data_IF_518083117196
#
_entry.id   IF_518083117196
#
_cell.length_a   1.000
_cell.length_b   1.000
_cell.length_c   1.000
_cell.angle_alpha   90.00
_cell.angle_beta   90.00
_cell.angle_gamma   90.00
#
_symmetry.space_group_name_H-M   'P 1'
#
loop_
_entity.id
_entity.type
_entity.pdbx_description
1 polymer ?
#
# COMPACT_ATOMS: atom_id res chain seq x y z
N UNK A 1 -26.88 9.04 -6.69
CA UNK A 1 -27.39 7.89 -6.19
C UNK A 1 -26.55 7.63 -4.75
N UNK A 2 -27.14 6.89 -3.94
CA UNK A 2 -27.12 6.67 -2.38
C UNK A 2 -26.55 5.19 -2.15
N UNK A 3 -25.34 5.63 -0.96
CA UNK A 3 -24.97 5.21 -0.17
C UNK A 3 -23.87 3.66 -0.45
N UNK A 4 -22.75 4.07 0.66
CA UNK A 4 -21.95 2.95 1.13
C UNK A 4 -20.52 2.22 0.04
N UNK A 5 -19.60 2.89 0.79
CA UNK A 5 -18.89 2.17 1.52
C UNK A 5 -18.22 2.64 2.56
N UNK A 6 -18.13 1.97 3.89
CA UNK A 6 -17.67 0.66 4.59
C UNK A 6 -16.96 1.43 5.58
N UNK A 7 -18.00 1.41 6.50
CA UNK A 7 -17.16 2.10 8.13
C UNK A 7 -17.12 0.46 8.81
N UNK A 8 -15.77 0.25 8.71
CA UNK A 8 -15.57 -1.37 9.52
C UNK A 8 -15.22 -0.48 10.74
N UNK A 9 -16.18 -0.68 11.55
CA UNK A 9 -15.79 -0.23 12.99
C UNK A 9 -15.19 -2.01 13.61
N UNK A 10 -14.26 -1.76 14.22
CA UNK A 10 -13.57 -3.19 15.22
C UNK A 10 -13.77 -1.93 16.95
N UNK A 11 -14.12 -2.16 17.75
CA UNK A 11 -14.22 -2.28 18.97
C UNK A 11 -12.89 -2.86 19.72
N UNK A 12 -11.89 -2.76 19.29
CA UNK A 12 -10.83 -3.09 20.11
C UNK A 12 -11.24 -2.32 21.33
N UNK A 13 -10.57 -3.33 22.29
CA UNK A 13 -11.06 -3.52 24.24
C UNK A 13 -9.99 -2.03 24.34
N UNK A 14 -10.40 -1.77 24.54
CA UNK A 14 -9.33 -0.62 25.43
C UNK A 14 -9.19 -0.46 26.23
N UNK A 15 -8.10 -1.11 27.29
CA UNK A 15 -7.87 -1.10 28.41
C UNK A 15 -7.04 0.96 29.11
N UNK A 16 -8.09 0.59 29.95
CA UNK A 16 -7.72 2.25 30.24
C UNK A 16 -6.74 2.32 31.56
N UNK A 17 -6.10 3.54 31.17
CA UNK A 17 -5.41 4.67 31.43
C UNK A 17 -5.30 5.64 31.48
N UNK A 18 -6.84 6.58 32.21
CA UNK A 18 -7.30 7.50 32.34
C UNK A 18 -6.02 9.05 32.68
N UNK A 19 -5.71 9.62 32.12
CA UNK A 19 -4.74 10.40 32.45
C UNK A 19 -5.94 12.09 31.78
N UNK A 20 -6.67 12.01 31.47
CA UNK A 20 -8.11 13.20 30.61
C UNK A 20 -9.00 13.41 30.43
N UNK A 21 -9.67 12.35 31.21
CA UNK A 21 -10.87 12.51 32.08
C UNK A 21 -12.40 12.60 31.05
N UNK A 22 -11.66 12.54 29.86
CA UNK A 22 -12.92 12.03 28.76
C UNK A 22 -12.48 9.96 28.25
N UNK A 23 -13.99 9.67 28.47
CA UNK A 23 -14.09 8.41 28.00
C UNK A 23 -13.36 8.01 26.49
N UNK A 24 -12.15 7.37 25.83
CA UNK A 24 -12.10 6.71 24.78
C UNK A 24 -13.33 6.68 23.49
N UNK A 25 -14.00 6.27 23.94
CA UNK A 25 -15.77 5.92 22.83
C UNK A 25 -16.06 7.61 22.77
N UNK A 26 -15.85 8.29 23.74
CA UNK A 26 -16.78 9.65 23.57
C UNK A 26 -15.48 10.23 22.26
N UNK A 27 -13.99 10.11 22.68
CA UNK A 27 -12.89 10.77 22.11
C UNK A 27 -13.29 10.53 20.54
N UNK A 28 -13.14 9.46 20.21
CA UNK A 28 -13.81 8.57 18.86
C UNK A 28 -15.02 9.01 18.07
N UNK A 29 -16.12 9.29 19.11
CA UNK A 29 -17.48 9.47 18.59
C UNK A 29 -17.16 11.02 18.03
N UNK A 30 -16.85 12.10 19.34
CA UNK A 30 -16.52 13.18 18.44
C UNK A 30 -15.30 13.48 17.32
N UNK A 31 -13.78 12.77 17.07
CA UNK A 31 -13.77 12.54 16.15
C UNK A 31 -14.62 12.43 14.92
N UNK A 32 -15.21 11.25 15.00
CA UNK A 32 -15.81 10.50 13.63
C UNK A 32 -17.08 12.05 13.03
N UNK A 33 -17.15 12.64 14.23
CA UNK A 33 -18.34 13.38 13.66
C UNK A 33 -17.52 14.66 13.17
N UNK A 34 -16.19 15.00 13.39
CA UNK A 34 -15.38 16.30 12.68
C UNK A 34 -15.12 16.02 11.46
N UNK A 35 -14.79 14.59 11.24
CA UNK A 35 -14.47 14.23 10.06
C UNK A 35 -15.60 13.88 8.75
N UNK A 36 -16.67 13.81 9.26
CA UNK A 36 -17.61 13.88 8.78
C UNK A 36 -18.35 15.28 7.53
N UNK A 37 -17.79 16.24 8.63
CA UNK A 37 -17.88 17.78 7.76
C UNK A 37 -16.71 18.05 6.68
N UNK A 38 -17.11 18.46 5.70
CA UNK A 38 -16.27 18.81 4.41
C UNK A 38 -14.49 19.26 4.88
N UNK A 39 -14.16 18.87 4.27
CA UNK A 39 -12.85 18.91 4.57
C UNK A 39 -12.59 20.45 3.56
N UNK A 40 -11.82 21.13 4.57
CA UNK A 40 -11.39 22.44 3.93
C UNK A 40 -10.21 23.24 5.25
N UNK A 41 -9.30 24.27 5.19
CA UNK A 41 -8.39 24.39 5.84
C UNK A 41 -8.97 24.53 7.38
N UNK A 42 -10.12 25.33 8.00
CA UNK A 42 -10.72 25.20 9.04
C UNK A 42 -11.06 24.18 9.38
N UNK A 43 -11.45 23.25 8.55
CA UNK A 43 -11.73 21.77 9.72
C UNK A 43 -10.24 21.30 9.59
N UNK A 44 -9.64 21.51 8.89
CA UNK A 44 -8.35 20.45 9.24
C UNK A 44 -8.05 21.15 10.56
N UNK A 45 -7.29 22.96 10.91
CA UNK A 45 -7.06 23.39 11.64
C UNK A 45 -7.86 22.47 13.16
N UNK A 46 -9.06 22.72 13.16
CA UNK A 46 -9.43 22.18 14.02
C UNK A 46 -9.27 20.32 14.33
N UNK A 47 -9.14 19.85 13.20
CA UNK A 47 -8.44 18.08 13.37
C UNK A 47 -7.67 18.06 14.33
N UNK A 48 -6.88 18.86 13.61
CA UNK A 48 -5.21 19.07 13.93
C UNK A 48 -5.38 19.10 15.63
N UNK A 49 -5.72 20.42 16.04
CA UNK A 49 -5.62 20.83 17.17
C UNK A 49 -6.69 19.72 18.30
N UNK A 50 -7.55 18.53 17.86
CA UNK A 50 -8.39 17.67 18.36
C UNK A 50 -6.80 16.69 18.53
N UNK A 51 -6.85 16.25 17.21
CA UNK A 51 -5.46 14.95 17.67
C UNK A 51 -4.50 15.43 18.39
N UNK A 52 -4.30 16.35 18.74
CA UNK A 52 -3.23 17.03 19.65
C UNK A 52 -3.19 16.60 20.88
N UNK A 53 -4.49 17.14 21.54
CA UNK A 53 -4.85 17.20 22.60
C UNK A 53 -5.78 15.59 23.24
N UNK A 54 -5.62 14.72 22.01
CA UNK A 54 -6.46 13.98 22.50
C UNK A 54 -5.54 12.26 21.93
N UNK A 55 -4.39 12.08 21.08
CA UNK A 55 -3.31 11.29 20.74
C UNK A 55 -2.47 10.82 21.87
N UNK A 56 -1.67 12.32 22.65
CA UNK A 56 -1.12 11.43 23.71
C UNK A 56 -1.92 10.27 24.59
N UNK A 57 -2.87 10.68 25.13
CA UNK A 57 -3.83 9.45 25.77
C UNK A 57 -4.47 8.15 25.16
N UNK A 58 -4.12 7.96 23.56
CA UNK A 58 -4.75 7.27 23.36
C UNK A 58 -3.71 5.85 23.32
N UNK A 59 -3.91 4.72 23.21
CA UNK A 59 -3.35 3.61 23.12
C UNK A 59 -2.32 4.08 21.27
N UNK A 60 -1.44 3.08 20.92
CA UNK A 60 -0.66 3.34 19.51
C UNK A 60 -2.26 2.58 19.13
N UNK A 61 -2.57 1.61 19.19
CA UNK A 61 -3.62 1.18 18.18
C UNK A 61 -5.17 2.04 17.91
N UNK A 62 -5.21 2.90 18.95
CA UNK A 62 -6.19 3.53 18.29
C UNK A 62 -5.78 4.81 17.97
N UNK A 63 -4.41 5.14 17.94
CA UNK A 63 -3.68 6.29 17.72
C UNK A 63 -3.92 6.52 15.95
N UNK A 64 -3.19 5.13 15.61
CA UNK A 64 -3.01 4.56 14.23
C UNK A 64 -4.66 4.72 13.48
N UNK A 65 -5.82 3.83 14.19
CA UNK A 65 -6.78 4.51 13.52
C UNK A 65 -7.24 5.93 13.24
N UNK A 66 -6.79 6.65 14.49
CA UNK A 66 -7.52 7.75 14.13
C UNK A 66 -6.46 8.72 13.39
N UNK A 67 -5.57 8.22 12.93
CA UNK A 67 -4.35 9.01 12.01
C UNK A 67 -4.55 8.11 10.58
N UNK A 68 -4.81 7.03 10.53
CA UNK A 68 -5.66 6.64 9.11
C UNK A 68 -6.82 7.08 8.56
N UNK A 69 -7.54 7.69 9.62
CA UNK A 69 -8.65 8.30 9.22
C UNK A 69 -8.44 9.97 8.73
N UNK A 70 -7.72 9.95 9.61
CA UNK A 70 -6.89 11.43 9.22
C UNK A 70 -6.14 11.81 7.93
N UNK A 71 -5.46 10.87 7.66
CA UNK A 71 -5.09 10.85 6.16
C UNK A 71 -6.15 10.67 5.51
N UNK A 72 -6.93 9.85 5.00
CA UNK A 72 -8.23 9.33 4.36
C UNK A 72 -8.97 10.66 4.11
N UNK A 73 -8.85 11.49 5.18
CA UNK A 73 -9.99 13.06 5.11
C UNK A 73 -9.02 13.86 4.57
N UNK A 74 -7.62 14.26 4.81
CA UNK A 74 -6.62 15.06 3.77
C UNK A 74 -6.79 15.08 2.62
N UNK A 75 -6.87 13.95 2.10
CA UNK A 75 -6.63 13.45 0.31
C UNK A 75 -7.48 13.83 -0.88
N UNK A 76 -8.90 14.46 -0.26
CA UNK A 76 -9.42 14.96 -1.61
C UNK A 76 -8.78 16.63 -1.44
N UNK A 77 -8.29 17.35 0.20
CA UNK A 77 -7.81 18.34 0.37
C UNK A 77 -6.67 18.60 -0.45
N UNK A 78 -5.61 17.74 -0.63
CA UNK A 78 -3.87 17.71 -1.03
C UNK A 78 -3.86 17.55 -2.25
N UNK A 79 -4.90 16.76 -2.69
CA UNK A 79 -5.08 15.89 -3.96
C UNK A 79 -4.11 14.44 -4.09
N UNK A 80 -4.17 14.20 -3.13
CA UNK A 80 -3.51 12.90 -2.93
C UNK A 80 -1.97 13.18 -2.37
N UNK A 81 -1.40 14.35 -1.65
CA UNK A 81 -0.15 14.54 -1.43
C UNK A 81 -0.10 14.97 -0.13
N UNK A 82 0.01 14.05 0.65
CA UNK A 82 -0.17 14.34 1.93
C UNK A 82 1.01 14.16 2.92
N UNK A 83 1.24 15.49 3.83
CA UNK A 83 2.83 15.75 4.19
C UNK A 83 2.73 14.69 5.62
N UNK A 84 3.62 13.23 5.10
CA UNK A 84 3.90 12.08 6.23
C UNK A 84 4.98 12.68 6.61
N UNK A 85 5.38 13.33 6.68
CA UNK A 85 6.99 13.81 7.39
C UNK A 85 6.42 14.70 8.55
N UNK A 86 5.40 15.42 8.18
CA UNK A 86 4.50 16.59 9.29
C UNK A 86 3.76 15.54 9.97
N UNK A 87 2.83 14.31 9.72
CA UNK A 87 2.52 13.58 10.23
C UNK A 87 3.08 13.42 11.53
N UNK A 88 4.43 12.16 11.11
CA UNK A 88 5.63 12.09 11.69
C UNK A 88 6.21 12.88 13.15
N UNK A 89 6.20 14.07 12.63
CA UNK A 89 6.68 14.88 13.41
C UNK A 89 6.20 15.59 14.74
N UNK A 90 4.58 15.09 14.03
CA UNK A 90 3.51 15.54 15.18
C UNK A 90 3.11 14.15 16.34
N UNK A 91 2.84 13.33 15.73
CA UNK A 91 1.98 12.11 15.99
C UNK A 91 3.00 10.88 16.26
N UNK A 92 3.83 11.31 15.47
CA UNK A 92 4.86 9.61 15.62
C UNK A 92 5.40 8.81 16.73
N UNK A 93 5.51 9.60 17.61
CA UNK A 93 5.92 8.92 19.12
C UNK A 93 4.67 8.38 19.82
N UNK A 94 3.53 8.60 19.15
CA UNK A 94 2.27 7.85 20.14
C UNK A 94 1.87 6.68 19.10
N UNK A 95 1.82 6.90 17.53
CA UNK A 95 1.76 5.48 16.48
C UNK A 95 2.66 4.63 17.01
N UNK A 96 2.05 3.16 16.28
CA UNK A 96 2.97 2.44 16.43
C UNK A 96 3.89 2.33 15.83
N UNK A 97 5.03 1.24 15.49
CA UNK A 97 6.03 1.10 14.14
C UNK A 97 5.62 0.77 13.02
N UNK A 98 4.52 -0.52 12.88
CA UNK A 98 3.86 -0.50 11.76
C UNK A 98 3.28 1.14 11.15
N UNK A 99 2.59 1.89 11.70
CA UNK A 99 1.64 3.50 10.88
C UNK A 99 3.39 4.11 10.65
N UNK A 100 4.44 3.91 11.44
CA UNK A 100 5.67 5.19 10.74
C UNK A 100 6.01 4.53 9.53
N UNK A 101 5.86 2.90 9.85
CA UNK A 101 6.42 2.31 8.82
C UNK A 101 5.68 2.44 7.11
N UNK A 102 4.40 2.20 7.35
CA UNK A 102 3.36 2.90 6.64
C UNK A 102 3.74 4.25 6.02
N UNK A 103 4.26 4.82 7.21
CA UNK A 103 4.22 6.46 6.62
C UNK A 103 5.45 6.37 5.40
N UNK A 104 6.19 6.26 5.53
CA UNK A 104 7.72 6.21 5.27
C UNK A 104 7.48 5.40 3.46
N UNK A 105 6.71 4.49 3.61
CA UNK A 105 6.66 3.58 2.36
C UNK A 105 5.76 4.48 1.69
N UNK A 106 4.73 4.94 1.81
CA UNK A 106 3.57 6.26 1.53
C UNK A 106 4.47 7.47 1.10
N UNK A 107 5.30 7.77 1.99
CA UNK A 107 5.84 9.01 1.43
C UNK A 107 7.50 8.91 0.79
N UNK A 108 8.14 7.83 0.65
CA UNK A 108 8.93 7.19 -0.48
C UNK A 108 8.18 7.25 -1.61
N UNK A 109 7.03 7.03 -1.65
CA UNK A 109 6.36 6.64 -3.18
C UNK A 109 5.90 8.24 -3.51
N UNK A 110 5.33 9.00 -3.04
CA UNK A 110 4.91 10.44 -3.12
C UNK A 110 6.11 11.31 -3.81
N UNK A 111 7.57 11.02 -3.27
CA UNK A 111 8.83 11.67 -3.33
C UNK A 111 9.52 11.33 -4.78
N UNK A 112 9.14 9.80 -5.22
CA UNK A 112 9.61 9.12 -5.96
C UNK A 112 8.87 8.09 -6.68
N UNK A 113 7.78 8.55 -6.96
CA UNK A 113 6.79 7.61 -7.66
C UNK A 113 7.28 6.34 -8.57
N UNK A 114 6.57 5.48 -8.37
CA UNK A 114 7.43 3.79 -9.15
C UNK A 114 7.11 4.29 -10.81
N UNK A 115 5.71 4.98 -10.72
CA UNK A 115 5.53 5.39 -12.62
C UNK A 115 5.55 6.64 -12.15
N UNK A 116 5.17 7.41 -13.42
CA UNK A 116 5.22 8.96 -13.89
C UNK A 116 4.40 8.78 -15.01
N UNK A 117 3.28 9.27 -15.60
CA UNK A 117 2.89 9.23 -16.89
C UNK A 117 2.87 8.26 -17.66
N UNK A 118 2.57 6.82 -17.69
CA UNK A 118 2.47 5.67 -17.80
C UNK A 118 3.92 5.06 -18.41
N UNK A 119 4.99 5.43 -17.64
CA UNK A 119 6.76 5.09 -17.48
C UNK A 119 6.83 4.90 -16.70
N UNK A 120 7.46 3.19 -16.16
CA UNK A 120 8.28 3.20 -14.54
C UNK A 120 9.36 4.43 -14.26
N UNK A 121 9.48 4.96 -13.54
CA UNK A 121 10.73 6.12 -12.86
C UNK A 121 11.58 5.61 -11.96
N UNK A 122 11.60 4.45 -11.79
CA UNK A 122 12.11 3.62 -10.95
C UNK A 122 12.38 2.11 -11.58
N UNK A 123 14.14 1.66 -11.04
CA UNK A 123 14.15 0.17 -11.58
C UNK A 123 13.80 -0.91 -11.26
N UNK A 124 13.49 -2.24 -11.71
CA UNK A 124 12.64 -3.09 -11.41
C UNK A 124 13.27 -3.98 -10.17
N UNK A 125 14.41 -3.58 -9.26
CA UNK A 125 15.12 -3.65 -8.68
C UNK A 125 14.78 -3.16 -7.51
N UNK A 126 14.75 -1.80 -7.46
CA UNK A 126 14.09 -1.01 -6.81
C UNK A 126 12.68 -1.01 -6.58
N UNK A 127 11.74 -1.73 -7.54
CA UNK A 127 10.43 -2.11 -7.63
C UNK A 127 10.19 -3.08 -6.42
N UNK A 128 11.12 -4.59 -6.97
CA UNK A 128 11.19 -5.50 -6.24
C UNK A 128 11.30 -5.31 -4.46
N UNK A 129 12.47 -4.44 -4.29
CA UNK A 129 12.63 -3.83 -2.93
C UNK A 129 11.02 -2.95 -2.23
N UNK A 130 10.73 -2.46 -2.54
CA UNK A 130 10.14 -1.53 -2.57
C UNK A 130 8.52 -2.79 -2.12
N UNK A 131 8.25 -3.62 -2.85
CA UNK A 131 7.60 -4.89 -2.72
C UNK A 131 7.73 -5.45 -1.50
N UNK A 132 9.08 -5.69 -1.36
CA UNK A 132 9.05 -6.18 -0.10
C UNK A 132 9.51 -5.80 0.99
N UNK A 133 9.81 -4.40 0.93
CA UNK A 133 9.37 -3.67 2.54
C UNK A 133 7.81 -3.69 2.96
N UNK A 134 6.79 -3.50 1.36
CA UNK A 134 5.39 -3.73 1.72
C UNK A 134 5.34 -5.00 2.40
N UNK A 135 5.70 -6.14 1.79
CA UNK A 135 5.34 -7.13 2.11
C UNK A 135 5.80 -7.74 3.86
N UNK A 136 6.91 -7.69 3.96
CA UNK A 136 7.61 -7.37 5.27
C UNK A 136 6.61 -6.31 6.49
N UNK A 137 6.05 -5.64 6.10
CA UNK A 137 5.09 -4.39 6.85
C UNK A 137 4.06 -5.61 7.41
N UNK A 138 3.34 -6.74 6.11
CA UNK A 138 2.02 -6.81 6.07
C UNK A 138 2.31 -8.23 7.02
N UNK A 139 3.42 -8.82 6.89
CA UNK A 139 4.01 -10.39 7.25
C UNK A 139 4.38 -10.57 8.97
N UNK A 140 4.56 -9.21 9.15
CA UNK A 140 5.19 -8.73 10.67
C UNK A 140 4.13 -9.29 11.71
N UNK A 141 2.90 -9.26 11.45
CA UNK A 141 1.60 -8.90 12.57
C UNK A 141 0.90 -10.18 12.03
N UNK A 142 0.53 -10.98 13.00
CA UNK A 142 -0.09 -12.03 13.19
C UNK A 142 -2.08 -11.17 13.70
N UNK A 143 -2.06 -10.10 13.66
CA UNK A 143 -3.17 -9.60 13.63
C UNK A 143 -3.52 -8.95 13.19
N UNK A 144 -4.20 -8.83 11.87
CA UNK A 144 -4.38 -7.70 10.73
C UNK A 144 -4.88 -6.63 10.74
N UNK A 145 -4.56 -5.58 11.62
CA UNK A 145 -4.98 -4.23 11.44
C UNK A 145 -5.14 -3.31 10.16
N UNK A 146 -6.15 -2.27 9.98
CA UNK A 146 -6.61 -1.39 9.11
C UNK A 146 -5.57 -1.27 8.36
N UNK A 147 -4.44 -0.95 9.22
CA UNK A 147 -3.02 -0.29 8.34
C UNK A 147 -2.75 -1.85 7.41
N UNK A 148 -2.55 -2.89 7.56
CA UNK A 148 -2.38 -3.97 6.72
C UNK A 148 -3.18 -4.25 5.51
N UNK A 149 -4.22 -3.59 5.36
CA UNK A 149 -5.00 -3.29 4.40
C UNK A 149 -4.98 -2.11 3.15
N UNK A 150 -4.32 -0.79 4.14
CA UNK A 150 -3.48 0.20 3.14
C UNK A 150 -2.35 -0.17 2.30
N UNK A 151 -1.09 -1.05 3.48
CA UNK A 151 -0.38 -1.69 2.80
C UNK A 151 -0.40 -2.41 1.74
N UNK A 152 -1.18 -3.60 1.40
CA UNK A 152 -2.07 -4.60 0.57
C UNK A 152 -2.17 -3.65 -0.43
N UNK A 153 -2.64 -2.48 -0.81
CA UNK A 153 -2.97 -2.31 -1.93
C UNK A 153 -2.04 -1.45 -2.39
N UNK A 154 -0.56 -0.83 -1.56
CA UNK A 154 0.28 -0.70 -2.38
C UNK A 154 1.09 -1.83 -3.04
N UNK A 155 1.44 -3.17 -2.31
CA UNK A 155 1.72 -4.38 -2.48
C UNK A 155 1.21 -4.34 -4.25
N UNK A 156 0.21 -4.94 -3.93
CA UNK A 156 -0.93 -5.46 -5.32
C UNK A 156 -0.45 -4.73 -6.37
N UNK A 157 -0.08 -3.32 -5.82
CA UNK A 157 0.42 -2.24 -7.47
C UNK A 157 1.94 -2.62 -7.81
N UNK A 158 2.45 -2.74 -6.82
CA UNK A 158 4.03 -3.04 -7.43
C UNK A 158 4.01 -4.55 -8.04
N UNK A 159 3.40 -5.56 -7.58
CA UNK A 159 3.22 -6.40 -7.91
C UNK A 159 2.80 -6.39 -8.95
N UNK A 160 1.55 -5.30 -9.63
CA UNK A 160 1.21 -5.17 -11.25
C UNK A 160 1.96 -4.57 -11.93
N UNK A 161 3.00 -3.72 -11.40
CA UNK A 161 3.85 -3.16 -12.34
C UNK A 161 5.10 -4.30 -12.58
N UNK A 162 5.42 -4.92 -11.52
CA UNK A 162 6.12 -6.32 -11.75
C UNK A 162 6.23 -6.81 -13.15
N UNK A 163 4.67 -7.54 -12.98
CA UNK A 163 4.38 -8.81 -13.42
C UNK A 163 3.94 -8.15 -14.88
N UNK A 164 2.96 -6.89 -15.01
CA UNK A 164 2.70 -6.20 -16.51
C UNK A 164 3.51 -5.40 -17.19
N UNK A 165 4.20 -5.14 -15.95
CA UNK A 165 5.18 -3.40 -16.28
C UNK A 165 4.27 -2.61 -16.66
N UNK A 166 4.55 -1.51 -17.78
CA UNK A 166 3.19 -0.08 -18.21
C UNK A 166 3.62 0.12 -19.46
N UNK A 167 2.67 0.90 -19.99
CA UNK A 167 2.67 1.21 -21.34
C UNK A 167 4.16 1.73 -21.82
N UNK A 168 4.75 2.44 -21.37
CA UNK A 168 6.08 2.87 -21.83
C UNK A 168 7.07 2.56 -21.24
N UNK A 169 6.72 0.96 -20.54
CA UNK A 169 7.62 -0.09 -19.70
C UNK A 169 7.34 -1.23 -19.75
N UNK A 170 7.08 -1.75 -20.91
CA UNK A 170 6.71 -3.02 -20.81
C UNK A 170 7.85 -3.97 -20.55
N UNK A 171 7.01 -4.92 -20.03
CA UNK A 171 8.25 -6.64 -19.80
C UNK A 171 8.46 -7.23 -21.04
N UNK A 172 7.44 -6.61 -22.29
CA UNK A 172 7.90 -7.53 -23.16
C UNK A 172 7.82 -6.56 -24.64
N UNK A 173 9.16 -6.50 -25.48
CA UNK A 173 9.51 -5.81 -26.19
C UNK A 173 8.24 -5.47 -27.39
N UNK A 174 8.05 -4.85 -27.45
CA UNK A 174 6.61 -3.79 -28.44
C UNK A 174 6.72 -4.47 -30.27
N UNK A 175 7.92 -4.54 -30.19
CA UNK A 175 8.39 -5.44 -31.70
C UNK A 175 8.50 -6.40 -31.84
N UNK A 176 9.34 -7.05 -30.93
CA UNK A 176 9.73 -8.90 -31.18
C UNK A 176 8.93 -9.79 -30.53
N UNK A 177 8.26 -8.95 -29.16
CA UNK A 177 7.86 -9.89 -28.36
C UNK A 177 8.78 -10.32 -27.51
N UNK A 178 9.66 -10.69 -27.44
CA UNK A 178 10.36 -10.79 -26.53
C UNK A 178 10.80 -10.09 -25.19
N UNK A 179 10.57 -10.98 -23.98
CA UNK A 179 10.35 -10.94 -22.87
C UNK A 179 11.87 -10.46 -22.20
N UNK A 180 11.84 -9.17 -21.46
CA UNK A 180 12.96 -8.43 -20.99
C UNK A 180 13.86 -9.26 -20.09
N UNK A 181 15.44 -9.10 -20.80
CA UNK A 181 16.40 -9.56 -20.06
C UNK A 181 16.79 -9.05 -18.86
N UNK A 182 16.62 -7.65 -19.11
CA UNK A 182 16.70 -6.73 -17.41
C UNK A 182 15.50 -7.69 -16.44
N UNK A 183 14.43 -7.47 -16.70
CA UNK A 183 13.48 -8.01 -15.79
C UNK A 183 13.50 -9.71 -15.36
N UNK A 184 14.05 -10.65 -16.44
CA UNK A 184 14.39 -11.64 -15.94
C UNK A 184 15.74 -12.08 -15.14
N UNK A 185 16.66 -11.16 -15.64
CA UNK A 185 17.73 -11.06 -14.47
C UNK A 185 17.28 -10.91 -13.31
N UNK A 186 16.99 -9.43 -12.65
CA UNK A 186 16.13 -8.99 -11.74
C UNK A 186 15.25 -9.73 -11.04
N UNK A 187 14.56 -10.25 -11.24
CA UNK A 187 13.60 -11.26 -11.18
C UNK A 187 13.92 -12.91 -10.89
N UNK A 188 14.75 -13.27 -11.35
CA UNK A 188 15.46 -14.35 -10.83
C UNK A 188 16.73 -14.14 -9.83
N UNK A 189 17.00 -13.26 -9.72
CA UNK A 189 18.47 -12.70 -8.33
C UNK A 189 17.49 -12.48 -7.30
N UNK A 190 16.07 -11.83 -7.26
CA UNK A 190 15.71 -11.30 -6.39
C UNK A 190 14.98 -13.12 -5.43
N UNK A 191 14.57 -13.57 -6.15
CA UNK A 191 14.25 -15.26 -5.74
C UNK A 191 14.77 -16.12 -5.54
N UNK A 192 16.33 -15.86 -5.88
CA UNK A 192 16.90 -16.87 -5.07
C UNK A 192 17.46 -16.60 -4.19
N UNK A 193 17.45 -15.50 -4.06
CA UNK A 193 18.24 -14.02 -2.31
C UNK A 193 17.19 -14.24 -1.39
N UNK A 194 16.08 -14.87 -1.59
CA UNK A 194 15.03 -14.14 -0.96
C UNK A 194 13.70 -15.29 -1.19
N UNK A 195 13.79 -16.60 -0.70
CA UNK A 195 13.23 -17.75 -0.95
C UNK A 195 11.87 -18.05 -0.83
N UNK A 196 12.21 -17.31 0.95
CA UNK A 196 10.98 -17.58 1.79
C UNK A 196 10.00 -16.57 1.75
N UNK A 197 10.18 -15.60 0.47
CA UNK A 197 9.25 -14.41 0.58
C UNK A 197 7.92 -15.06 -0.30
N UNK A 198 6.96 -14.11 0.08
CA UNK A 198 5.28 -14.50 -1.11
C UNK A 198 6.27 -14.07 -2.50
N UNK A 199 6.60 -12.55 -2.52
CA UNK A 199 7.26 -12.39 -3.71
C UNK A 199 8.25 -13.13 -4.66
N UNK A 200 9.46 -13.92 -4.11
CA UNK A 200 9.92 -14.46 -4.60
C UNK A 200 9.17 -15.61 -4.84
N UNK A 201 8.11 -16.55 -4.96
CA UNK A 201 7.36 -17.47 -5.39
C UNK A 201 6.49 -17.05 -6.32
N UNK A 202 5.52 -15.73 -6.65
CA UNK A 202 5.11 -15.43 -7.52
C UNK A 202 5.91 -14.96 -8.59
N UNK A 203 6.93 -14.17 -8.21
CA UNK A 203 8.18 -13.81 -9.41
C UNK A 203 8.89 -15.18 -9.94
N UNK A 204 8.85 -16.67 -9.18
CA UNK A 204 9.17 -17.62 -9.71
C UNK A 204 8.12 -18.29 -10.54
N UNK A 205 6.75 -18.22 -10.32
CA UNK A 205 5.63 -18.83 -10.83
C UNK A 205 5.37 -17.93 -12.25
N UNK A 206 5.49 -16.57 -12.22
CA UNK A 206 5.69 -15.77 -13.61
C UNK A 206 6.80 -16.28 -14.36
N UNK A 207 8.04 -16.52 -14.02
CA UNK A 207 9.10 -16.45 -14.90
C UNK A 207 8.73 -18.33 -15.51
N UNK A 208 8.11 -18.79 -14.91
CA UNK A 208 7.87 -20.42 -15.17
C UNK A 208 7.05 -20.18 -16.18
N UNK A 209 5.75 -19.18 -16.58
CA UNK A 209 4.62 -19.08 -17.14
C UNK A 209 5.35 -18.60 -18.49
N UNK A 210 6.65 -17.17 -18.46
CA UNK A 210 7.45 -16.85 -19.40
C UNK A 210 8.06 -18.28 -20.11
N UNK A 211 8.62 -18.71 -19.51
CA UNK A 211 9.23 -19.90 -20.13
C UNK A 211 8.52 -21.03 -20.77
N UNK A 212 6.78 -21.45 -20.68
CA UNK A 212 6.34 -21.63 -21.10
C UNK A 212 5.98 -21.83 -22.28
N UNK A 213 5.56 -20.03 -22.49
CA UNK A 213 5.65 -19.36 -24.02
C UNK A 213 6.88 -18.80 -24.80
N UNK A 214 8.02 -20.10 -24.26
CA UNK A 214 9.22 -19.43 -25.08
C UNK A 214 10.15 -18.15 -24.67
N UNK A 215 9.47 -17.23 -24.09
CA UNK A 215 9.80 -16.36 -23.77
C UNK A 215 9.20 -14.54 -24.83
N UNK A 216 7.84 -15.11 -25.36
CA UNK A 216 7.89 -14.35 -26.34
C UNK A 216 6.09 -14.35 -26.30
N UNK A 217 5.86 -13.10 -26.43
CA UNK A 217 4.24 -12.94 -26.88
C UNK A 217 4.05 -12.71 -27.62
N UNK A 218 3.24 -13.40 -28.49
CA UNK A 218 2.64 -12.48 -29.60
C UNK A 218 1.89 -11.69 -29.90
N UNK A 219 2.29 -10.37 -29.84
CA UNK A 219 1.61 -9.04 -29.81
C UNK A 219 0.11 -8.85 -30.54
N UNK A 220 0.15 -9.72 -31.87
CA UNK A 220 -0.51 -9.61 -32.77
C UNK A 220 -1.91 -10.54 -32.34
N UNK A 221 -1.76 -11.59 -31.61
CA UNK A 221 -2.54 -12.08 -31.32
C UNK A 221 -3.30 -11.77 -30.35
N UNK A 222 -4.69 -11.10 -29.56
CA UNK A 222 -5.38 -10.90 -29.39
C UNK A 222 -5.68 -12.04 -27.89
N UNK A 223 -5.83 -13.53 -28.46
CA UNK A 223 -6.03 -14.21 -27.02
C UNK A 223 -5.05 -14.40 -26.14
N UNK A 224 -3.87 -14.32 -27.07
CA UNK A 224 -2.42 -14.60 -26.40
C UNK A 224 -2.16 -13.50 -25.43
N UNK A 225 -2.83 -12.16 -25.67
CA UNK A 225 -2.12 -11.21 -24.80
C UNK A 225 -3.36 -11.05 -24.00
N UNK A 226 -4.41 -11.63 -23.70
CA UNK A 226 -5.67 -10.98 -23.01
C UNK A 226 -5.30 -12.90 -21.93
N UNK A 227 -4.68 -13.65 -22.63
CA UNK A 227 -4.31 -15.04 -21.32
C UNK A 227 -3.09 -14.72 -21.04
N UNK A 228 -2.13 -13.75 -21.22
CA UNK A 228 -1.06 -12.93 -20.54
C UNK A 228 -1.76 -11.85 -19.15
N UNK A 229 -2.41 -11.18 -19.49
CA UNK A 229 -2.74 -9.87 -18.91
C UNK A 229 -3.76 -10.75 -17.59
N UNK A 230 -3.96 -11.62 -17.90
CA UNK A 230 -5.20 -12.18 -17.14
C UNK A 230 -4.26 -13.01 -15.99
N UNK A 231 -3.09 -13.54 -16.61
CA UNK A 231 -2.46 -14.30 -15.35
C UNK A 231 -1.58 -13.75 -14.92
N UNK A 232 -1.11 -12.38 -15.24
CA UNK A 232 -0.61 -11.23 -14.07
C UNK A 232 -1.83 -10.82 -12.96
N UNK A 233 -2.67 -11.05 -13.37
CA UNK A 233 -3.93 -10.61 -12.51
C UNK A 233 -4.17 -11.16 -11.47
N UNK A 234 -3.92 -12.80 -11.90
CA UNK A 234 -4.54 -13.84 -11.02
C UNK A 234 -2.92 -14.09 -9.98
N UNK A 235 -1.95 -13.83 -10.58
CA UNK A 235 -0.50 -13.38 -9.82
C UNK A 235 -1.19 -12.50 -8.42
N UNK A 236 -1.46 -11.26 -8.83
CA UNK A 236 -1.23 -9.81 -8.24
C UNK A 236 -2.15 -10.24 -7.64
N UNK A 237 -3.35 -11.01 -7.58
CA UNK A 237 -4.50 -11.32 -6.12
C UNK A 237 -4.20 -12.44 -5.67
N UNK A 238 -3.16 -13.42 -6.08
CA UNK A 238 -2.36 -14.47 -5.20
C UNK A 238 -1.81 -13.87 -4.06
N UNK A 239 -0.81 -13.32 -4.70
CA UNK A 239 0.11 -12.65 -3.82
C UNK A 239 -0.33 -11.81 -3.02
N UNK A 240 -1.49 -11.08 -3.24
CA UNK A 240 -2.40 -10.11 -2.16
C UNK A 240 -2.91 -11.10 -0.90
N UNK A 241 -3.44 -12.56 -1.10
CA UNK A 241 -3.97 -13.52 -0.72
C UNK A 241 -3.16 -13.84 0.25
N UNK A 242 -1.76 -14.46 -0.08
CA UNK A 242 -0.44 -15.08 0.60
C UNK A 242 -0.09 -13.87 1.40
N UNK A 243 0.43 -13.16 1.17
CA UNK A 243 0.85 -12.35 2.19
C UNK A 243 0.11 -11.69 3.34
N UNK A 244 -1.60 -11.94 2.81
CA UNK A 244 -2.32 -11.47 4.08
C UNK A 244 -2.78 -12.46 4.80
N UNK A 245 -2.27 -13.85 4.54
CA UNK A 245 -1.81 -15.11 5.53
C UNK A 245 -1.37 -15.23 6.49
#
# INVERSE_FOLDING_TARGET
MKKRAVLFFLLAAVLMLAACGKDPVDIQKEYVAMMEKPVSEHQIEKVEAYLKETIPNMSEEAADEMLIEYEAYLFPYYDGMIDYDKILQLYGSYASDDYRNLCAIKNKEQKKPATKAGKLTISRQELCNRAAEVEHLIRGEKEKKPIHQDADALYKTYIKLLLAGTADSPNFNLKSGRFSEDADKVYRTYAAENPDTVLADILSQYLEYVKNMHGTLDLKNAEAVKAYYSTCTYLEAEAGKRVME
#
